data_IF_728158237722
#
_entry.id   IF_728158237722
#
_cell.length_a   1.000
_cell.length_b   1.000
_cell.length_c   1.000
_cell.angle_alpha   90.00
_cell.angle_beta   90.00
_cell.angle_gamma   90.00
#
_symmetry.space_group_name_H-M   'P 1'
#
loop_
_entity.id
_entity.type
_entity.pdbx_description
1 polymer ?
#
# COMPACT_ATOMS: atom_id res chain seq x y z
N UNK A 1 -2.81 -7.27 -15.47
CA UNK A 1 -2.23 -7.36 -17.01
C UNK A 1 -2.46 -5.73 -17.20
N UNK A 2 -2.29 -4.60 -15.82
CA UNK A 2 -2.96 -3.34 -16.23
C UNK A 2 -1.70 -2.20 -16.15
N UNK A 3 -0.36 -2.50 -15.99
CA UNK A 3 0.51 -1.22 -15.72
C UNK A 3 0.58 -0.83 -16.82
N UNK A 4 0.39 -1.26 -17.77
CA UNK A 4 1.10 -0.22 -19.03
C UNK A 4 0.24 0.16 -19.64
N UNK A 5 -1.39 -0.03 -19.20
CA UNK A 5 -2.25 1.30 -19.47
C UNK A 5 -1.95 2.51 -18.53
N UNK A 6 -1.79 2.39 -17.21
CA UNK A 6 -1.26 3.31 -16.12
C UNK A 6 -0.69 4.22 -16.00
N UNK A 7 1.08 3.46 -16.96
CA UNK A 7 2.00 4.02 -17.87
C UNK A 7 1.71 4.65 -18.80
N UNK A 8 1.09 4.26 -19.60
CA UNK A 8 0.34 5.00 -20.93
C UNK A 8 -0.43 6.29 -20.58
N UNK A 9 -1.21 6.34 -18.98
CA UNK A 9 -2.00 7.39 -19.25
C UNK A 9 -1.16 8.61 -17.69
N UNK A 10 -0.31 7.82 -17.71
CA UNK A 10 0.56 8.75 -16.89
C UNK A 10 1.79 9.82 -18.01
N UNK A 11 2.45 8.77 -19.06
CA UNK A 11 2.77 9.69 -20.53
C UNK A 11 1.78 10.86 -20.92
N UNK A 12 0.59 10.13 -21.18
CA UNK A 12 -0.10 10.81 -21.59
C UNK A 12 0.05 12.30 -21.21
N UNK A 13 -1.00 12.12 -19.62
CA UNK A 13 -0.85 13.21 -18.83
C UNK A 13 -0.32 14.30 -18.75
N UNK A 14 1.01 13.44 -18.68
CA UNK A 14 2.89 14.48 -18.67
C UNK A 14 2.93 15.57 -20.33
N UNK A 15 2.53 14.29 -20.81
CA UNK A 15 2.46 15.71 -22.25
C UNK A 15 1.33 16.56 -22.78
N UNK A 16 0.17 16.03 -22.29
CA UNK A 16 -0.72 17.36 -22.73
C UNK A 16 -0.95 18.37 -21.52
N UNK A 17 -0.06 18.16 -20.16
CA UNK A 17 0.12 19.38 -19.22
C UNK A 17 1.35 20.16 -19.69
N UNK A 18 2.92 19.59 -20.24
CA UNK A 18 3.71 19.97 -21.04
C UNK A 18 3.45 21.29 -22.40
N UNK A 19 2.14 20.76 -23.24
CA UNK A 19 1.45 21.16 -24.36
C UNK A 19 0.64 22.36 -23.90
N UNK A 20 0.05 22.53 -22.78
CA UNK A 20 -0.87 23.58 -22.62
C UNK A 20 0.13 24.43 -21.39
N UNK A 21 0.96 23.93 -20.77
CA UNK A 21 2.56 25.02 -19.96
C UNK A 21 2.80 25.96 -21.62
N UNK A 22 3.47 25.03 -22.78
CA UNK A 22 3.73 25.82 -23.60
C UNK A 22 2.75 26.92 -24.83
N UNK A 23 1.33 26.15 -24.66
CA UNK A 23 0.16 26.79 -25.25
C UNK A 23 0.24 28.03 -24.95
N UNK A 24 -0.27 28.27 -23.00
CA UNK A 24 -0.41 29.62 -22.13
C UNK A 24 0.50 30.23 -22.10
N UNK A 25 1.96 29.68 -21.98
CA UNK A 25 3.51 30.67 -21.80
C UNK A 25 3.14 31.41 -23.59
N UNK A 26 3.06 30.69 -24.69
CA UNK A 26 3.13 31.14 -26.09
C UNK A 26 1.88 33.01 -26.07
N UNK A 27 0.62 32.14 -25.60
CA UNK A 27 -0.33 33.30 -25.74
C UNK A 27 -0.24 34.13 -24.18
N UNK A 28 0.53 34.29 -23.32
CA UNK A 28 0.92 35.43 -22.20
C UNK A 28 1.96 36.11 -22.99
N UNK A 29 3.11 35.45 -23.94
CA UNK A 29 3.64 36.31 -24.69
C UNK A 29 3.13 37.31 -25.88
N UNK A 30 2.38 36.87 -26.22
CA UNK A 30 1.45 37.27 -27.63
C UNK A 30 0.52 38.48 -26.58
N UNK A 31 -0.09 37.93 -26.11
CA UNK A 31 -1.15 39.73 -24.91
C UNK A 31 0.27 40.54 -24.60
N UNK A 32 1.13 40.35 -24.00
CA UNK A 32 2.12 40.90 -23.54
C UNK A 32 2.60 41.60 -24.88
N UNK A 33 2.74 41.16 -25.97
CA UNK A 33 3.00 42.24 -27.03
C UNK A 33 2.23 42.82 -27.79
N UNK A 34 0.47 42.28 -27.81
CA UNK A 34 -0.43 43.30 -28.06
C UNK A 34 -0.48 44.54 -27.32
N UNK A 35 -0.32 44.45 -25.89
CA UNK A 35 0.22 45.31 -24.68
C UNK A 35 0.59 46.77 -25.11
N UNK A 36 2.07 46.15 -25.38
CA UNK A 36 3.09 46.86 -25.54
C UNK A 36 2.56 47.85 -27.07
N UNK A 37 2.49 47.05 -27.80
CA UNK A 37 1.85 47.74 -29.37
C UNK A 37 0.78 48.75 -29.32
N UNK A 38 -0.31 48.20 -28.38
CA UNK A 38 -1.21 49.02 -27.56
C UNK A 38 -1.12 50.41 -26.95
N UNK A 39 -0.09 50.52 -26.11
CA UNK A 39 0.52 51.55 -25.29
C UNK A 39 0.70 52.49 -26.40
N UNK A 40 1.61 52.30 -27.41
CA UNK A 40 2.64 52.97 -28.25
C UNK A 40 1.58 53.44 -29.59
N UNK A 41 -0.25 52.89 -29.87
CA UNK A 41 -0.67 53.30 -30.40
C UNK A 41 -1.90 53.80 -30.42
N UNK A 42 -1.97 54.15 -29.08
CA UNK A 42 -3.68 55.03 -28.32
C UNK A 42 -4.58 54.17 -28.31
N UNK A 43 -4.07 52.58 -27.94
CA UNK A 43 -5.48 51.88 -28.30
C UNK A 43 -6.54 52.09 -27.13
N UNK A 44 -7.32 51.69 -27.70
CA UNK A 44 -8.81 51.77 -27.17
C UNK A 44 -9.00 50.74 -25.69
N UNK A 45 -9.03 52.01 -24.24
CA UNK A 45 -8.81 51.38 -23.31
C UNK A 45 -9.62 50.27 -22.81
N UNK A 46 -10.82 49.74 -23.59
CA UNK A 46 -11.35 48.69 -23.08
C UNK A 46 -10.47 47.61 -23.82
N UNK A 47 -9.91 47.71 -25.15
CA UNK A 47 -8.95 46.79 -25.81
C UNK A 47 -7.49 46.41 -24.75
N UNK A 48 -7.33 47.57 -23.75
CA UNK A 48 -5.91 47.66 -22.87
C UNK A 48 -6.34 46.58 -21.59
N UNK A 49 -7.89 46.71 -21.29
CA UNK A 49 -8.38 46.15 -20.04
C UNK A 49 -9.00 44.56 -20.41
N UNK A 50 -9.07 44.23 -21.46
CA UNK A 50 -9.31 42.79 -21.89
C UNK A 50 -8.12 42.22 -22.37
N UNK A 51 -6.99 42.90 -22.76
CA UNK A 51 -5.82 42.41 -22.75
C UNK A 51 -5.07 42.13 -21.46
N UNK A 52 -4.68 43.06 -20.40
CA UNK A 52 -4.88 42.69 -19.01
C UNK A 52 -6.18 41.16 -18.52
N UNK A 53 -6.51 41.30 -18.40
CA UNK A 53 -7.87 40.01 -17.96
C UNK A 53 -7.31 38.99 -18.35
N UNK A 54 -7.27 38.73 -19.82
CA UNK A 54 -7.01 38.08 -20.90
C UNK A 54 -5.40 37.43 -20.16
N UNK A 55 -4.44 38.17 -20.16
CA UNK A 55 -3.40 38.17 -19.24
C UNK A 55 -3.01 37.23 -18.15
N UNK A 56 -3.98 37.92 -17.01
CA UNK A 56 -4.20 37.31 -15.71
C UNK A 56 -4.68 35.62 -15.99
N UNK A 57 -5.56 35.44 -16.51
CA UNK A 57 -6.08 34.31 -16.43
C UNK A 57 -5.57 33.34 -17.72
N UNK A 58 -4.57 33.85 -18.21
CA UNK A 58 -3.40 32.89 -19.20
C UNK A 58 -2.02 32.23 -17.78
N UNK A 59 -1.96 33.50 -16.90
CA UNK A 59 -1.13 33.29 -15.78
C UNK A 59 -1.47 32.31 -14.84
N UNK A 60 -2.75 32.39 -14.24
CA UNK A 60 -3.40 31.37 -13.53
C UNK A 60 -3.62 30.10 -14.30
N UNK A 61 -3.79 30.30 -15.06
CA UNK A 61 -3.94 28.60 -16.22
C UNK A 61 -2.82 28.17 -16.15
N UNK A 62 -1.46 28.62 -16.43
CA UNK A 62 -0.39 27.91 -16.48
C UNK A 62 0.33 27.91 -15.45
N UNK A 63 -0.19 28.21 -14.02
CA UNK A 63 0.49 28.21 -12.70
C UNK A 63 -0.53 26.86 -12.18
N UNK A 64 -1.43 26.37 -12.61
CA UNK A 64 -2.05 25.21 -12.41
C UNK A 64 -1.85 24.12 -13.16
N UNK A 65 -1.27 24.07 -14.37
CA UNK A 65 -0.68 22.77 -15.09
C UNK A 65 0.90 22.73 -14.37
N UNK A 66 1.45 24.38 -14.21
CA UNK A 66 2.78 23.54 -13.53
C UNK A 66 1.96 23.22 -12.12
N UNK A 67 1.31 23.39 -11.32
CA UNK A 67 1.02 22.55 -10.20
C UNK A 67 0.81 21.39 -10.35
N UNK A 68 -0.02 20.83 -11.13
CA UNK A 68 -0.74 19.50 -12.10
C UNK A 68 0.58 18.67 -12.59
N UNK A 69 1.99 19.16 -12.87
CA UNK A 69 3.13 18.81 -13.11
C UNK A 69 3.89 18.42 -11.78
N UNK A 70 4.06 18.94 -11.13
CA UNK A 70 4.47 18.71 -10.11
C UNK A 70 3.95 18.01 -9.06
N UNK A 71 2.37 17.43 -9.19
CA UNK A 71 1.49 16.68 -8.63
C UNK A 71 2.07 15.30 -9.40
N UNK A 72 1.79 15.35 -10.66
CA UNK A 72 2.21 14.20 -11.18
C UNK A 72 3.66 13.44 -10.91
N UNK A 73 4.15 14.53 -10.62
CA UNK A 73 5.74 14.11 -9.98
C UNK A 73 5.95 13.55 -8.93
N UNK A 74 4.90 13.87 -7.95
CA UNK A 74 4.78 13.39 -6.46
C UNK A 74 4.63 11.93 -6.54
N UNK A 75 3.00 12.00 -7.34
CA UNK A 75 2.48 10.84 -8.05
C UNK A 75 3.91 9.34 -8.45
N UNK A 76 4.08 10.07 -9.83
CA UNK A 76 5.67 9.02 -9.78
C UNK A 76 6.77 8.68 -8.73
N UNK A 77 7.09 9.62 -7.99
CA UNK A 77 7.90 9.51 -6.93
C UNK A 77 7.31 8.26 -5.97
N UNK A 78 6.37 8.73 -5.74
CA UNK A 78 5.31 7.29 -5.17
C UNK A 78 5.05 6.08 -5.35
N UNK A 79 4.98 6.26 -6.94
CA UNK A 79 5.25 4.79 -7.07
C UNK A 79 6.12 4.18 -7.55
N UNK A 80 7.54 4.83 -7.22
CA UNK A 80 8.71 4.66 -7.50
C UNK A 80 9.10 4.19 -5.84
N UNK A 81 8.75 4.94 -5.07
CA UNK A 81 9.09 4.52 -3.52
C UNK A 81 8.08 3.65 -2.83
N UNK A 82 6.95 3.36 -3.31
CA UNK A 82 6.34 1.92 -2.66
C UNK A 82 5.96 0.56 -3.92
N UNK A 83 7.15 0.88 -5.11
CA UNK A 83 7.18 -0.01 -5.65
C UNK A 83 5.56 -0.61 -5.77
N UNK A 84 5.82 -1.52 -6.86
CA UNK A 84 4.49 -2.43 -7.23
C UNK A 84 4.07 -2.63 -5.96
N UNK A 85 2.62 -2.04 -5.53
CA UNK A 85 1.89 -2.69 -4.65
C UNK A 85 2.16 -3.97 -4.30
N UNK A 86 2.63 -4.44 -2.98
CA UNK A 86 2.22 -5.85 -2.29
C UNK A 86 2.78 -6.94 -3.06
N UNK A 87 4.23 -6.96 -4.06
CA UNK A 87 5.03 -8.10 -4.07
C UNK A 87 5.89 -8.26 -2.78
N UNK A 88 6.16 -7.38 -2.26
CA UNK A 88 7.06 -7.36 -1.03
C UNK A 88 6.47 -8.25 0.09
N UNK A 89 5.08 -7.69 0.40
CA UNK A 89 4.16 -8.04 1.63
C UNK A 89 3.71 -9.38 1.84
N UNK A 90 2.94 -9.61 0.32
CA UNK A 90 2.41 -11.13 0.14
C UNK A 90 3.33 -12.33 0.20
N UNK A 91 4.16 -11.95 -0.60
CA UNK A 91 5.57 -12.55 -0.57
C UNK A 91 6.27 -12.90 0.89
N UNK A 92 6.21 -11.67 0.92
CA UNK A 92 6.96 -12.33 3.49
C UNK A 92 6.23 -12.71 3.60
N UNK A 93 4.63 -12.53 3.35
CA UNK A 93 3.75 -13.42 4.61
C UNK A 93 3.41 -14.39 4.27
N UNK A 94 3.39 -15.03 3.16
CA UNK A 94 3.69 -16.61 2.36
C UNK A 94 4.44 -17.18 2.74
N UNK A 95 5.85 -16.97 2.57
CA UNK A 95 7.55 -17.31 3.37
C UNK A 95 7.22 -17.06 4.85
N UNK A 96 6.77 -16.57 5.66
CA UNK A 96 6.41 -16.40 7.08
C UNK A 96 5.78 -18.25 7.22
N UNK A 97 4.46 -17.48 6.82
CA UNK A 97 3.85 -19.30 6.67
C UNK A 97 4.05 -20.10 6.47
N UNK A 98 5.13 -20.33 5.36
CA UNK A 98 5.85 -21.67 5.30
C UNK A 98 6.92 -21.80 5.76
N UNK A 99 7.82 -21.17 6.57
CA UNK A 99 8.76 -21.24 7.70
C UNK A 99 7.98 -21.56 8.84
N UNK A 100 7.14 -21.07 9.37
CA UNK A 100 6.67 -21.14 10.45
C UNK A 100 5.96 -22.80 10.18
N UNK A 101 5.34 -23.02 9.24
CA UNK A 101 5.16 -24.46 8.68
C UNK A 101 6.03 -25.89 9.15
N UNK A 102 7.25 -25.08 8.76
CA UNK A 102 8.71 -26.08 8.28
C UNK A 102 9.53 -25.69 9.97
N UNK A 103 9.26 -24.60 10.77
CA UNK A 103 9.72 -24.80 12.03
C UNK A 103 8.80 -25.64 13.15
N UNK A 104 7.27 -25.82 12.82
CA UNK A 104 6.83 -26.69 13.41
C UNK A 104 6.70 -28.34 12.80
N UNK A 105 6.90 -28.49 11.88
CA UNK A 105 7.27 -29.98 11.28
C UNK A 105 8.94 -30.53 11.56
N UNK A 106 9.80 -29.25 11.92
CA UNK A 106 11.19 -29.66 12.26
C UNK A 106 11.23 -30.14 13.91
N UNK A 107 10.37 -28.96 14.73
CA UNK A 107 10.18 -29.40 15.86
C UNK A 107 9.81 -30.84 15.97
N UNK A 108 8.35 -31.46 15.41
CA UNK A 108 8.22 -32.14 15.24
C UNK A 108 9.28 -33.70 15.37
N UNK A 109 9.37 -33.65 14.28
CA UNK A 109 10.93 -34.32 14.24
C UNK A 109 11.91 -34.50 15.05
N UNK A 110 12.04 -33.49 15.67
CA UNK A 110 13.01 -33.34 16.57
C UNK A 110 12.32 -34.21 18.34
N UNK A 111 11.07 -33.95 18.18
CA UNK A 111 10.39 -34.49 19.62
C UNK A 111 10.49 -35.84 19.40
N UNK A 112 9.79 -36.15 18.22
CA UNK A 112 9.93 -37.64 17.51
C UNK A 112 11.28 -38.59 18.02
N UNK A 113 12.34 -38.17 17.54
CA UNK A 113 13.59 -38.35 17.45
C UNK A 113 13.81 -38.61 19.27
N UNK A 114 13.59 -37.75 19.85
CA UNK A 114 14.17 -37.66 21.43
C UNK A 114 13.23 -38.44 22.04
N UNK A 115 11.93 -38.75 21.37
CA UNK A 115 10.93 -39.67 22.58
C UNK A 115 11.63 -41.50 21.80
N UNK A 116 12.06 -41.81 21.25
CA UNK A 116 12.61 -42.87 20.65
C UNK A 116 13.79 -43.12 21.14
N UNK A 117 14.39 -42.15 21.36
CA UNK A 117 16.12 -42.22 22.00
C UNK A 117 15.94 -42.01 23.79
N UNK A 118 14.95 -41.44 24.16
CA UNK A 118 14.66 -41.58 25.77
C UNK A 118 14.06 -42.66 26.41
N UNK A 119 12.67 -43.17 25.38
CA UNK A 119 12.09 -44.34 25.45
C UNK A 119 13.27 -45.29 25.58
N UNK A 120 13.99 -45.41 24.57
CA UNK A 120 15.15 -46.83 24.36
C UNK A 120 16.14 -46.99 25.76
N UNK A 121 16.44 -45.46 26.13
CA UNK A 121 17.00 -45.27 27.54
C UNK A 121 16.81 -45.51 28.66
N UNK A 122 15.31 -45.65 28.64
CA UNK A 122 14.44 -45.91 30.28
C UNK A 122 14.33 -47.31 29.86
N UNK A 123 13.72 -47.46 28.93
CA UNK A 123 13.70 -49.42 29.04
C UNK A 123 14.96 -49.85 29.83
N UNK A 124 15.62 -49.48 29.09
CA UNK A 124 17.17 -50.40 29.42
C UNK A 124 17.33 -49.97 30.86
N UNK A 125 17.46 -48.62 31.48
CA UNK A 125 17.29 -48.24 33.00
C UNK A 125 16.04 -49.30 33.93
N UNK A 126 14.88 -49.52 33.13
CA UNK A 126 13.70 -50.64 33.83
C UNK A 126 12.68 -49.56 33.72
N UNK A 127 12.84 -48.16 33.41
CA UNK A 127 12.18 -47.39 33.52
C UNK A 127 10.64 -47.16 32.19
N UNK A 128 9.78 -46.19 32.77
CA UNK A 128 9.13 -45.27 31.33
C UNK A 128 9.23 -44.45 31.19
N UNK A 129 9.63 -43.44 30.06
CA UNK A 129 9.72 -42.36 29.47
C UNK A 129 8.63 -41.58 29.49
N UNK A 130 7.94 -40.21 30.17
CA UNK A 130 6.92 -39.65 29.85
C UNK A 130 7.31 -38.31 29.27
N UNK A 131 6.89 -37.69 28.57
CA UNK A 131 6.80 -36.43 28.15
C UNK A 131 6.25 -35.22 28.80
N UNK A 132 6.83 -34.27 29.44
CA UNK A 132 6.46 -33.90 30.71
C UNK A 132 5.33 -32.56 30.09
N UNK A 133 5.29 -32.35 29.05
CA UNK A 133 4.23 -31.05 28.18
C UNK A 133 3.07 -31.86 27.90
N UNK A 134 2.49 -33.29 27.91
CA UNK A 134 1.59 -33.49 27.36
C UNK A 134 0.77 -33.77 28.18
N UNK A 135 1.01 -33.93 29.72
CA UNK A 135 0.08 -34.56 30.23
C UNK A 135 -0.79 -33.32 31.17
N UNK A 136 0.05 -31.75 30.60
CA UNK A 136 -0.54 -31.10 31.30
C UNK A 136 -1.97 -30.34 30.51
N UNK A 137 -1.95 -30.65 29.59
CA UNK A 137 -2.66 -30.33 28.12
C UNK A 137 -3.79 -31.51 28.45
N UNK A 138 -3.68 -32.51 28.10
CA UNK A 138 -4.56 -33.43 28.28
C UNK A 138 -5.29 -33.12 29.88
N UNK A 139 -4.48 -32.82 30.58
CA UNK A 139 -5.57 -32.58 32.24
C UNK A 139 -6.35 -31.59 31.91
N UNK A 140 -5.46 -30.09 31.21
CA UNK A 140 -6.56 -29.36 31.21
C UNK A 140 -7.96 -29.38 30.50
N UNK A 141 -8.12 -29.70 29.34
CA UNK A 141 -9.19 -30.05 28.65
C UNK A 141 -10.22 -31.00 29.04
N UNK A 142 -10.25 -31.63 30.19
CA UNK A 142 -11.38 -32.62 30.82
C UNK A 142 -11.64 -31.48 32.02
N UNK A 143 -11.24 -30.53 31.88
CA UNK A 143 -12.39 -29.39 32.96
C UNK A 143 -13.15 -28.67 32.55
N UNK A 144 -13.60 -28.47 31.02
CA UNK A 144 -14.33 -27.58 31.05
C UNK A 144 -15.55 -27.90 29.94
N UNK A 145 -16.39 -28.72 30.50
CA UNK A 145 -17.18 -29.70 30.05
C UNK A 145 -18.87 -30.58 30.64
N UNK A 146 -19.04 -29.69 31.98
CA UNK A 146 -20.58 -30.43 32.24
C UNK A 146 -20.52 -30.12 33.66
N UNK A 147 -21.38 -29.13 33.97
CA UNK A 147 -22.91 -29.26 34.97
C UNK A 147 -23.43 -27.73 34.65
N UNK A 148 -23.72 -27.09 33.78
CA UNK A 148 -24.80 -25.99 34.00
C UNK A 148 -26.44 -26.16 33.61
N UNK A 149 -27.21 -27.40 34.34
CA UNK A 149 -28.63 -27.66 34.79
C UNK A 149 -28.58 -28.51 35.79
N UNK A 150 -29.30 -27.66 37.02
CA UNK A 150 -29.98 -28.21 37.78
C UNK A 150 -30.23 -26.75 38.58
N UNK A 151 -31.09 -26.15 38.49
CA UNK A 151 -32.26 -25.40 39.18
C UNK A 151 -33.61 -25.36 38.50
N UNK A 152 -34.54 -26.00 38.97
CA UNK A 152 -36.03 -26.09 38.39
C UNK A 152 -36.79 -27.05 38.10
N UNK A 153 -37.84 -26.85 39.42
CA UNK A 153 -38.87 -27.54 39.92
C UNK A 153 -39.35 -28.99 40.36
N UNK A 154 -40.15 -29.27 41.60
CA UNK A 154 -40.73 -30.14 42.01
C UNK A 154 -41.50 -29.73 41.39
N UNK A 155 -42.59 -31.22 41.26
CA UNK A 155 -44.00 -31.02 41.82
C UNK A 155 -44.57 -32.43 41.69
N UNK A 156 -45.15 -32.88 42.81
CA UNK A 156 -46.27 -33.96 42.61
C UNK A 156 -46.06 -35.54 43.33
#
# INVERSE_FOLDING_TARGET
>A
MDTSRDSSNLLDTHNRLIADVLSRFRMLTMLATIQAEGERKNAEPQTVAVTGMSMQMEFEGLHTSIKDLLALSRRLKELWLFGKLGQGEGDARIQADKLQADVVRCAELLNAIQEKRYSGLATAAGGQWALIGRQDAAAAGAGEGGAQAANGAGAQ
#
